data_IF_564504456797
#
_entry.id   IF_564504456797
#
_cell.length_a   1.000
_cell.length_b   1.000
_cell.length_c   1.000
_cell.angle_alpha   90.00
_cell.angle_beta   90.00
_cell.angle_gamma   90.00
#
_symmetry.space_group_name_H-M   'P 1'
#
loop_
_entity.id
_entity.type
_entity.pdbx_description
1 polymer ?
#
# COMPACT_ATOMS: atom_id res chain seq x y z
N UNK A 1 -56.67 38.12 -20.76
CA UNK A 1 -56.23 36.41 -20.86
C UNK A 1 -55.68 35.51 -21.51
N UNK A 2 -54.44 34.93 -21.65
CA UNK A 2 -53.89 34.31 -22.63
C UNK A 2 -53.30 32.86 -21.84
N UNK A 3 -53.65 32.17 -22.59
CA UNK A 3 -53.50 30.83 -21.32
C UNK A 3 -52.51 30.16 -22.78
N UNK A 4 -51.37 29.74 -21.89
CA UNK A 4 -50.12 29.44 -22.82
C UNK A 4 -49.82 27.58 -22.38
N UNK A 5 -50.35 27.01 -23.03
CA UNK A 5 -50.19 25.65 -22.87
C UNK A 5 -48.36 25.28 -23.21
N UNK A 6 -47.72 24.82 -22.56
CA UNK A 6 -46.57 24.17 -22.27
C UNK A 6 -46.93 22.78 -23.02
N UNK A 7 -46.50 22.09 -23.88
CA UNK A 7 -46.74 20.74 -24.06
C UNK A 7 -44.97 20.04 -23.87
N UNK A 8 -44.56 19.05 -23.08
CA UNK A 8 -43.74 18.41 -22.57
C UNK A 8 -43.20 17.36 -23.29
N UNK A 9 -42.78 17.31 -24.15
CA UNK A 9 -42.03 16.37 -25.09
C UNK A 9 -40.85 15.41 -24.24
N UNK A 10 -41.40 14.19 -23.49
CA UNK A 10 -40.85 13.55 -22.65
C UNK A 10 -40.25 12.43 -24.03
N UNK A 11 -38.75 12.46 -24.20
CA UNK A 11 -37.95 11.52 -24.77
C UNK A 11 -37.69 10.97 -24.07
N UNK A 12 -38.19 9.13 -24.43
CA UNK A 12 -37.67 7.92 -23.98
C UNK A 12 -36.65 7.70 -24.54
N UNK A 13 -35.78 7.12 -23.81
CA UNK A 13 -34.19 6.77 -24.32
C UNK A 13 -34.31 5.43 -23.91
N UNK A 14 -34.68 3.98 -24.96
CA UNK A 14 -34.30 2.87 -24.88
C UNK A 14 -33.14 2.81 -25.35
N UNK A 15 -33.08 1.67 -24.13
CA UNK A 15 -31.46 1.46 -23.97
C UNK A 15 -31.49 -0.10 -24.07
N UNK A 16 -31.36 -0.08 -25.68
CA UNK A 16 -31.25 -1.59 -26.35
C UNK A 16 -30.03 -1.88 -25.66
N UNK A 17 -29.80 -2.99 -25.78
CA UNK A 17 -28.84 -3.90 -24.77
C UNK A 17 -27.99 -4.03 -26.01
N UNK A 18 -26.52 -3.11 -25.44
CA UNK A 18 -25.51 -3.30 -26.53
C UNK A 18 -24.77 -4.92 -25.89
N UNK A 19 -24.07 -5.67 -26.75
CA UNK A 19 -23.94 -7.02 -26.62
C UNK A 19 -22.45 -6.24 -25.84
N UNK A 20 -22.72 -7.35 -24.81
CA UNK A 20 -21.44 -6.89 -24.07
C UNK A 20 -20.74 -7.78 -24.98
N UNK A 21 -19.68 -7.55 -25.56
CA UNK A 21 -18.52 -8.00 -26.08
C UNK A 21 -17.48 -8.72 -25.29
N UNK A 22 -17.57 -10.29 -25.28
CA UNK A 22 -17.45 -10.98 -24.11
C UNK A 22 -15.69 -11.06 -24.51
N UNK A 23 -15.07 -10.45 -23.84
CA UNK A 23 -13.94 -10.47 -24.16
C UNK A 23 -12.66 -11.55 -23.84
N UNK A 24 -13.09 -12.77 -24.55
CA UNK A 24 -12.34 -13.82 -25.03
C UNK A 24 -10.58 -13.01 -25.24
N UNK A 25 -10.22 -12.47 -24.30
CA UNK A 25 -8.82 -12.33 -24.80
C UNK A 25 -7.75 -12.96 -23.85
N UNK A 26 -7.98 -14.15 -24.36
CA UNK A 26 -6.77 -14.93 -22.97
C UNK A 26 -5.52 -13.91 -22.72
N UNK A 27 -5.28 -14.38 -21.54
CA UNK A 27 -4.21 -12.79 -21.17
C UNK A 27 -2.85 -13.56 -21.71
N UNK A 28 -2.44 -12.37 -21.91
CA UNK A 28 -0.88 -13.30 -22.83
C UNK A 28 -0.44 -13.70 -21.60
N UNK A 29 0.06 -15.06 -21.80
CA UNK A 29 1.10 -15.92 -21.24
C UNK A 29 2.60 -14.93 -21.46
N UNK A 30 2.32 -14.17 -20.00
CA UNK A 30 3.67 -13.71 -19.92
C UNK A 30 4.82 -14.01 -19.84
N UNK A 31 5.98 -14.22 -20.92
CA UNK A 31 7.20 -14.70 -20.50
C UNK A 31 7.81 -13.61 -19.68
N UNK A 32 7.39 -12.84 -18.96
CA UNK A 32 7.78 -12.15 -18.29
C UNK A 32 8.16 -12.77 -16.88
N UNK A 33 9.00 -13.56 -16.53
CA UNK A 33 9.72 -14.04 -15.08
C UNK A 33 9.37 -12.69 -14.16
N UNK A 34 8.91 -12.83 -13.26
CA UNK A 34 8.25 -11.48 -12.46
C UNK A 34 9.88 -11.21 -11.50
N UNK A 35 9.81 -12.74 -10.94
CA UNK A 35 11.03 -12.71 -10.18
C UNK A 35 12.55 -12.66 -10.86
N UNK A 36 12.81 -12.63 -12.33
CA UNK A 36 14.15 -12.62 -12.77
C UNK A 36 14.78 -11.04 -13.21
N UNK A 37 16.17 -10.98 -12.45
CA UNK A 37 16.94 -10.00 -12.47
C UNK A 37 16.80 -8.94 -14.00
N UNK A 38 16.93 -7.87 -13.91
CA UNK A 38 16.79 -6.93 -15.11
C UNK A 38 18.47 -6.48 -14.94
N UNK A 39 18.81 -5.53 -16.07
CA UNK A 39 19.93 -5.33 -16.14
C UNK A 39 20.49 -4.34 -15.85
N UNK A 40 19.83 -3.50 -14.90
CA UNK A 40 20.28 -2.00 -13.93
C UNK A 40 20.76 -3.24 -12.41
N UNK A 41 21.41 -2.24 -11.77
CA UNK A 41 21.89 -2.12 -10.32
C UNK A 41 21.08 -1.43 -9.34
N UNK A 42 20.75 -2.09 -8.53
CA UNK A 42 20.27 -1.48 -7.03
C UNK A 42 20.80 0.03 -5.95
N UNK A 43 20.05 0.70 -5.59
CA UNK A 43 20.96 1.50 -4.41
C UNK A 43 19.71 1.66 -3.33
N UNK A 44 20.20 1.48 -2.38
CA UNK A 44 19.31 1.62 -0.87
C UNK A 44 19.25 3.22 -0.44
N UNK A 45 18.64 3.61 0.30
CA UNK A 45 18.55 5.05 1.55
C UNK A 45 17.76 5.09 2.43
N UNK A 46 17.85 4.90 3.31
CA UNK A 46 17.24 5.19 4.75
C UNK A 46 16.47 6.57 4.77
N UNK A 47 15.26 6.96 5.10
CA UNK A 47 14.64 8.12 5.10
C UNK A 47 13.66 7.71 6.39
N UNK A 48 14.42 8.91 7.46
CA UNK A 48 13.89 8.87 8.62
C UNK A 48 13.78 9.67 9.70
N UNK A 49 12.91 9.85 10.34
CA UNK A 49 12.98 11.28 11.44
C UNK A 49 13.31 10.45 12.34
N UNK A 50 13.60 9.21 13.11
CA UNK A 50 13.53 8.55 14.34
C UNK A 50 12.09 7.38 14.03
N UNK A 51 12.09 6.25 14.99
CA UNK A 51 10.98 5.97 15.57
C UNK A 51 10.25 6.79 16.48
N UNK A 52 9.80 7.87 16.66
CA UNK A 52 9.24 8.13 17.57
C UNK A 52 8.33 8.37 17.02
N UNK A 53 7.20 8.66 18.23
CA UNK A 53 5.63 8.77 17.73
C UNK A 53 5.31 10.04 17.33
N UNK A 54 4.88 10.11 16.06
CA UNK A 54 4.44 11.81 15.24
C UNK A 54 3.22 11.64 14.97
N UNK A 55 2.58 13.12 15.71
CA UNK A 55 1.44 13.31 15.22
C UNK A 55 1.40 13.84 13.74
N UNK A 56 0.21 12.86 12.91
CA UNK A 56 0.00 12.93 11.51
C UNK A 56 -1.52 13.89 11.15
N UNK A 57 -2.08 14.06 12.46
CA UNK A 57 -3.24 14.59 12.07
C UNK A 57 -4.54 13.36 12.22
N UNK A 58 -4.05 12.20 12.22
CA UNK A 58 -4.94 11.24 12.28
C UNK A 58 -5.45 10.86 14.25
N UNK A 59 -6.31 9.80 14.04
CA UNK A 59 -6.48 9.39 15.39
C UNK A 59 -5.48 8.53 16.51
N UNK A 60 -4.39 7.52 15.24
CA UNK A 60 -3.50 7.12 16.02
C UNK A 60 -1.98 8.07 15.42
N UNK A 61 -1.12 8.33 16.25
CA UNK A 61 0.09 8.37 15.68
C UNK A 61 0.85 7.31 14.79
N UNK A 62 2.00 8.34 14.39
CA UNK A 62 2.66 7.40 13.67
C UNK A 62 4.32 7.24 13.08
N UNK A 63 5.08 6.61 13.05
CA UNK A 63 6.67 6.60 12.83
C UNK A 63 6.78 6.95 11.27
N UNK A 64 7.81 7.96 10.79
CA UNK A 64 8.09 8.37 9.75
C UNK A 64 10.01 7.34 9.72
N UNK A 65 10.15 6.40 9.64
CA UNK A 65 11.09 5.59 9.01
C UNK A 65 10.34 4.53 8.02
N UNK A 66 12.03 4.46 6.73
CA UNK A 66 11.45 3.85 5.67
C UNK A 66 12.99 3.58 4.63
N UNK A 67 12.54 2.77 4.02
CA UNK A 67 13.79 2.54 3.03
C UNK A 67 13.23 2.51 1.50
N UNK A 68 14.23 3.46 1.23
CA UNK A 68 13.75 3.70 -0.64
C UNK A 68 14.42 3.17 -1.08
N UNK A 69 14.35 2.25 -2.30
CA UNK A 69 15.11 1.19 -2.86
C UNK A 69 15.18 1.91 -4.72
N UNK A 70 16.51 2.37 -5.12
CA UNK A 70 16.62 3.01 -6.37
C UNK A 70 17.17 2.19 -7.70
N UNK A 71 16.78 2.46 -8.79
CA UNK A 71 18.30 1.86 -10.20
C UNK A 71 19.41 2.46 -9.60
N UNK A 72 20.67 1.85 -10.33
CA UNK A 72 21.41 2.81 -10.06
C UNK A 72 21.62 2.97 -11.63
N UNK A 73 22.31 4.90 -12.00
CA UNK A 73 22.39 5.06 -13.18
C UNK A 73 21.37 4.93 -13.89
N UNK A 74 20.16 5.07 -13.68
CA UNK A 74 18.50 5.27 -14.49
C UNK A 74 18.15 6.40 -14.15
N UNK A 75 17.81 7.70 -14.92
CA UNK A 75 17.62 8.61 -15.11
C UNK A 75 16.00 8.71 -15.96
N UNK A 76 15.26 9.79 -15.25
CA UNK A 76 14.04 9.89 -15.13
C UNK A 76 13.04 9.28 -14.43
N UNK A 77 11.66 9.72 -15.59
CA UNK A 77 10.46 9.28 -14.58
C UNK A 77 10.15 7.56 -14.39
N UNK A 78 9.88 6.99 -13.22
CA UNK A 78 9.52 5.20 -13.13
C UNK A 78 8.54 5.06 -12.18
N UNK A 79 8.06 3.93 -12.44
CA UNK A 79 7.09 3.87 -12.07
C UNK A 79 7.47 3.08 -10.46
N UNK A 80 6.91 3.66 -9.16
CA UNK A 80 7.05 3.67 -7.74
C UNK A 80 5.95 2.35 -7.22
N UNK A 81 6.97 1.30 -6.58
CA UNK A 81 6.15 0.59 -5.89
C UNK A 81 6.09 0.74 -4.28
N UNK A 82 5.01 0.55 -3.81
CA UNK A 82 4.91 1.24 -2.11
C UNK A 82 4.95 -0.35 -0.99
N UNK A 83 5.77 -0.50 -0.68
CA UNK A 83 5.44 -1.98 0.21
C UNK A 83 4.74 -1.04 1.96
N UNK A 84 3.88 -1.76 2.20
CA UNK A 84 2.85 -1.50 3.58
C UNK A 84 3.34 -2.77 4.24
N UNK A 85 4.01 -2.60 5.62
CA UNK A 85 4.28 -4.29 6.33
C UNK A 85 2.39 -4.25 6.77
N UNK A 86 2.25 -5.60 7.08
CA UNK A 86 1.36 -5.87 8.13
C UNK A 86 1.32 -5.97 8.91
N UNK A 87 -0.06 -6.43 9.60
CA UNK A 87 0.43 -6.54 11.01
C UNK A 87 1.20 -7.53 11.59
N UNK A 88 2.08 -6.93 12.70
CA UNK A 88 3.23 -7.92 13.14
C UNK A 88 3.96 -7.28 14.62
N UNK A 89 4.68 -7.51 15.08
CA UNK A 89 5.13 -7.56 16.41
C UNK A 89 5.98 -6.24 16.10
N UNK A 90 6.00 -4.82 16.50
CA UNK A 90 6.88 -3.77 16.35
C UNK A 90 7.75 -3.46 17.32
N UNK A 91 8.15 -4.31 18.01
CA UNK A 91 9.39 -4.72 18.82
C UNK A 91 9.82 -5.76 19.41
N UNK A 92 11.13 -5.83 19.61
CA UNK A 92 11.71 -7.01 19.91
C UNK A 92 13.06 -6.93 20.85
N UNK A 93 13.53 -7.78 21.69
CA UNK A 93 14.82 -8.21 22.44
C UNK A 93 15.22 -9.28 21.78
N UNK A 94 16.43 -8.68 21.85
CA UNK A 94 17.87 -9.93 21.32
C UNK A 94 16.99 -11.07 20.33
N UNK A 95 16.85 -12.48 20.75
CA UNK A 95 16.44 -12.89 18.90
C UNK A 95 14.77 -13.41 19.33
N UNK A 96 14.72 -13.74 20.79
CA UNK A 96 13.48 -15.09 21.24
C UNK A 96 12.07 -14.22 21.39
N UNK A 97 12.41 -12.81 21.76
CA UNK A 97 11.20 -11.72 22.39
C UNK A 97 11.04 -10.92 20.96
N UNK A 98 9.82 -11.29 21.29
CA UNK A 98 9.16 -9.89 20.59
C UNK A 98 7.79 -9.43 21.14
N UNK A 99 7.64 -8.27 20.60
CA UNK A 99 6.03 -7.15 21.23
C UNK A 99 5.57 -6.55 20.59
N UNK A 100 3.91 -6.36 20.45
CA UNK A 100 3.41 -5.94 19.79
C UNK A 100 2.93 -4.90 20.12
N UNK A 101 3.54 -4.10 21.41
CA UNK A 101 3.06 -2.38 21.93
C UNK A 101 4.21 -1.89 20.93
N UNK A 102 3.52 -0.58 20.71
CA UNK A 102 4.19 1.01 19.88
C UNK A 102 3.49 1.96 20.82
N UNK A 103 4.44 2.98 20.85
CA UNK A 103 6.17 2.75 20.89
C UNK A 103 6.85 1.56 21.40
N UNK A 104 8.06 0.95 21.39
CA UNK A 104 8.96 0.18 21.76
C UNK A 104 9.13 0.68 23.81
N UNK A 105 8.68 -0.38 24.72
CA UNK A 105 8.49 -0.41 25.74
C UNK A 105 10.10 -0.19 26.16
N UNK A 106 10.72 0.26 27.32
CA UNK A 106 12.08 0.55 27.61
C UNK A 106 12.53 -0.96 27.62
N UNK A 107 13.84 -1.05 26.89
CA UNK A 107 14.79 -2.07 26.59
C UNK A 107 14.22 -3.45 25.72
N UNK A 108 13.38 -2.94 25.05
CA UNK A 108 13.08 -3.00 23.87
C UNK A 108 13.34 -1.96 22.66
N UNK A 109 13.88 -2.83 21.59
CA UNK A 109 13.77 -1.93 20.15
C UNK A 109 12.84 -2.11 19.09
N UNK A 110 12.92 -1.24 18.14
CA UNK A 110 11.47 -1.20 17.34
C UNK A 110 11.76 -2.40 16.06
N UNK A 111 11.11 -3.15 15.98
CA UNK A 111 11.65 -3.83 14.86
C UNK A 111 11.86 -3.42 13.28
N UNK A 112 13.06 -3.75 12.57
CA UNK A 112 12.99 -2.63 11.39
C UNK A 112 12.32 -3.24 10.09
N UNK A 113 10.89 -3.35 10.57
CA UNK A 113 9.74 -3.98 9.41
C UNK A 113 10.17 -3.41 7.99
N UNK A 114 10.44 -2.33 7.33
CA UNK A 114 10.64 -1.50 6.57
C UNK A 114 11.81 -1.99 5.66
N UNK A 115 12.95 -2.81 6.41
CA UNK A 115 13.67 -3.59 5.73
C UNK A 115 13.28 -5.33 5.15
N UNK A 116 12.20 -5.66 5.46
CA UNK A 116 11.89 -7.00 5.05
C UNK A 116 11.58 -7.21 3.40
N UNK A 117 11.52 -6.46 2.67
CA UNK A 117 11.25 -6.83 1.45
C UNK A 117 12.41 -6.41 0.51
N UNK A 118 13.78 -6.51 1.21
CA UNK A 118 14.88 -5.42 0.40
C UNK A 118 15.01 -6.37 -0.30
N UNK A 119 14.72 -7.87 -0.58
CA UNK A 119 15.19 -8.80 -1.89
C UNK A 119 14.23 -8.40 -2.86
N UNK A 120 12.90 -8.52 -2.93
CA UNK A 120 11.99 -7.87 -3.47
C UNK A 120 12.29 -6.59 -4.44
N UNK A 121 12.84 -5.69 -3.33
CA UNK A 121 13.11 -4.06 -3.72
C UNK A 121 14.19 -3.82 -4.66
N UNK A 122 15.07 -4.72 -4.07
CA UNK A 122 16.64 -4.73 -5.01
C UNK A 122 15.92 -5.55 -6.86
N UNK A 123 15.15 -6.11 -6.39
CA UNK A 123 14.68 -7.22 -8.09
C UNK A 123 14.12 -5.93 -8.44
N UNK A 124 13.21 -5.25 -7.93
CA UNK A 124 12.69 -4.13 -8.66
C UNK A 124 13.37 -2.98 -9.02
N UNK A 125 14.39 -2.64 -8.50
CA UNK A 125 15.09 -1.50 -9.05
C UNK A 125 15.79 -2.08 -10.10
N UNK A 126 16.43 -3.44 -10.21
CA UNK A 126 16.68 -3.77 -11.49
C UNK A 126 15.97 -4.09 -12.72
N UNK A 127 15.04 -3.73 -12.76
CA UNK A 127 13.92 -4.12 -13.66
C UNK A 127 13.60 -2.64 -14.18
N UNK A 128 13.91 -1.58 -13.70
CA UNK A 128 12.95 -0.19 -14.14
C UNK A 128 12.15 0.54 -12.71
N UNK A 129 11.95 -0.05 -11.43
CA UNK A 129 11.00 0.28 -10.76
C UNK A 129 12.15 1.60 -9.51
N UNK A 130 11.60 1.92 -8.79
CA UNK A 130 11.93 2.68 -7.49
C UNK A 130 10.50 1.84 -6.36
N UNK A 131 11.38 1.96 -5.23
CA UNK A 131 10.72 1.05 -4.77
C UNK A 131 10.53 2.21 -2.90
N UNK A 132 9.49 2.05 -2.26
CA UNK A 132 9.64 2.88 -1.01
C UNK A 132 8.65 1.49 -0.18
N UNK A 133 9.35 1.36 1.05
CA UNK A 133 9.50 0.12 1.96
C UNK A 133 9.02 1.15 3.26
N UNK A 134 7.86 1.09 3.70
CA UNK A 134 7.82 2.50 4.62
C UNK A 134 7.51 1.09 6.45
N UNK A 135 8.13 1.91 7.48
CA UNK A 135 7.80 0.84 8.54
C UNK A 135 6.59 0.64 9.50
N UNK A 136 6.20 -0.56 9.58
CA UNK A 136 4.91 -0.76 10.08
C UNK A 136 4.64 -0.53 11.40
N UNK A 137 5.24 -0.23 12.52
CA UNK A 137 5.35 -0.28 13.85
C UNK A 137 4.08 -0.13 14.54
N UNK A 138 3.15 1.10 14.27
CA UNK A 138 2.11 1.82 14.43
C UNK A 138 0.83 0.79 14.11
N UNK A 139 0.95 0.57 12.80
CA UNK A 139 -0.29 -0.50 12.30
C UNK A 139 -0.29 -1.67 12.61
N UNK A 140 1.05 -2.41 13.18
CA UNK A 140 0.91 -3.35 13.91
C UNK A 140 0.37 -3.52 15.24
N UNK A 141 0.62 -1.92 16.02
CA UNK A 141 0.50 -1.92 17.13
C UNK A 141 -1.48 -1.58 17.39
N UNK A 142 -1.97 -1.17 16.68
CA UNK A 142 -3.00 -0.13 16.39
C UNK A 142 -3.77 -1.33 16.19
N UNK A 143 -3.52 -2.04 15.44
CA UNK A 143 -4.19 -3.58 14.57
C UNK A 143 -4.14 -4.77 15.88
N UNK A 144 -3.38 -4.79 16.47
CA UNK A 144 -3.48 -5.72 17.73
C UNK A 144 -4.12 -5.06 18.67
N UNK A 145 -4.54 -3.99 19.38
CA UNK A 145 -5.01 -3.44 20.32
C UNK A 145 -6.80 -3.35 19.71
N UNK A 146 -7.03 -3.36 18.50
CA UNK A 146 -8.52 -3.68 18.38
C UNK A 146 -9.06 -5.19 18.31
N UNK A 147 -10.05 -5.52 19.49
CA UNK A 147 -10.27 -6.54 19.54
C UNK A 147 -10.91 -6.51 18.05
N UNK A 148 -10.94 -7.88 17.98
CA UNK A 148 -10.71 -8.82 16.73
C UNK A 148 -12.25 -8.43 16.16
N UNK A 149 -12.66 -7.42 15.89
CA UNK A 149 -13.80 -7.16 14.26
C UNK A 149 -13.07 -7.41 13.33
N UNK A 150 -12.24 -8.83 13.22
CA UNK A 150 -11.63 -9.55 11.69
C UNK A 150 -13.04 -10.30 11.37
N UNK A 151 -14.35 -9.88 11.64
CA UNK A 151 -15.52 -10.20 11.18
C UNK A 151 -16.69 -8.95 10.87
N UNK A 152 -16.49 -7.96 11.32
CA UNK A 152 -16.92 -6.86 11.17
C UNK A 152 -16.80 -5.42 10.42
N UNK A 153 -16.16 -6.31 9.08
CA UNK A 153 -15.90 -5.57 8.07
C UNK A 153 -17.10 -5.58 6.83
N UNK A 154 -18.10 -5.33 7.72
CA UNK A 154 -19.36 -4.90 6.94
C UNK A 154 -19.68 -4.33 5.64
N UNK A 155 -19.40 -4.83 4.62
CA UNK A 155 -19.68 -4.04 2.95
C UNK A 155 -20.66 -3.00 2.97
N UNK A 156 -21.99 -3.54 3.93
CA UNK A 156 -22.94 -3.39 4.28
C UNK A 156 -23.22 -1.69 4.70
N UNK A 157 -21.97 -0.97 5.84
CA UNK A 157 -21.60 0.31 6.40
C UNK A 157 -21.02 1.22 5.43
N UNK A 158 -20.77 0.86 4.12
CA UNK A 158 -19.79 1.71 3.11
C UNK A 158 -21.19 2.54 2.56
N UNK A 159 -21.19 3.94 1.96
CA UNK A 159 -22.63 4.49 1.67
C UNK A 159 -22.39 3.97 0.07
N UNK A 160 -23.44 3.78 -0.75
CA UNK A 160 -23.53 3.39 -2.09
C UNK A 160 -22.63 4.67 -3.06
#
# INVERSE_FOLDING_TARGET
MRWVWSAVVVVAVSLAGMPVAQADRALPSSPVRPAAAGSLGSQRFEVSAGNAAVDIGAQHKAEFTSEVTLPRRAAGRRPLVVFLHGAHAACYRGRKEAGYDWPCPKRMRSLPSYQGYRYLADLLATQGFASLSVSGGSVGAVTWKCPASWGDWEFSKLPD
#
